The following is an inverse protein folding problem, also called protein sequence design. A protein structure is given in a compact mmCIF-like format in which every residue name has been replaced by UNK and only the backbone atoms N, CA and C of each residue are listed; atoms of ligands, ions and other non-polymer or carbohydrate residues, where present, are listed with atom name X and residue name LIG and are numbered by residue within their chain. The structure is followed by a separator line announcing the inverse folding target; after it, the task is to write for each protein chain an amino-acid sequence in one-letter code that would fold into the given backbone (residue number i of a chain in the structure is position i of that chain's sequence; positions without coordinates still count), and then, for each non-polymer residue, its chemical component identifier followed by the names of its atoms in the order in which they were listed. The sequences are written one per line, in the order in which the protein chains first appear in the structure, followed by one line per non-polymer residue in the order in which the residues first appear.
data_IF_269854280225
#
_entry.id   IF_269854280225
#
_cell.length_a   1.000
_cell.length_b   1.000
_cell.length_c   1.000
_cell.angle_alpha   90.00
_cell.angle_beta   90.00
_cell.angle_gamma   90.00
#
_symmetry.space_group_name_H-M   'P 1'
#
loop_
_entity.id
_entity.type
_entity.pdbx_description
1 polymer ?
#
# COMPACT_ATOMS: atom_id res chain seq x y z
N UNK A 1 -5.98 0.36 -3.52
CA UNK A 1 -4.52 0.31 -3.18
C UNK A 1 -4.29 1.35 -2.30
N UNK A 2 -3.13 2.26 -1.91
CA UNK A 2 -2.44 3.55 -1.23
C UNK A 2 -3.20 2.95 0.22
N UNK A 3 -4.00 2.20 1.10
CA UNK A 3 -4.80 2.45 2.18
C UNK A 3 -3.23 2.73 2.80
N UNK A 4 -2.60 1.80 3.09
CA UNK A 4 -1.18 2.24 4.29
C UNK A 4 -0.34 3.63 4.17
N UNK A 5 -0.07 3.50 2.82
CA UNK A 5 0.49 5.03 2.91
C UNK A 5 -0.69 6.03 3.24
N UNK A 6 -1.50 6.26 2.67
CA UNK A 6 -2.64 7.39 3.32
C UNK A 6 -2.32 7.38 5.14
N UNK A 7 -2.74 6.00 5.58
CA UNK A 7 -2.71 6.05 6.99
C UNK A 7 -1.66 6.78 7.47
N UNK A 8 -0.47 5.96 7.19
CA UNK A 8 1.14 7.08 7.41
C UNK A 8 0.71 8.14 7.09
N UNK A 9 0.93 8.91 6.16
CA UNK A 9 0.50 10.25 5.98
C UNK A 9 -0.44 11.43 7.06
N UNK A 10 -1.45 10.70 6.85
CA UNK A 10 -2.41 11.02 8.00
C UNK A 10 -2.21 10.90 9.61
N UNK A 11 -1.24 9.86 9.75
CA UNK A 11 -0.61 9.65 11.04
C UNK A 11 0.18 10.93 11.40
N UNK A 12 1.22 10.66 10.62
CA UNK A 12 2.16 12.18 11.07
C UNK A 12 1.45 13.27 10.53
N UNK A 13 1.08 14.09 9.83
CA UNK A 13 -0.21 15.13 10.21
C UNK A 13 -0.33 15.43 11.46
N UNK A 14 -1.35 14.28 11.88
CA UNK A 14 -2.04 14.62 12.88
C UNK A 14 -1.19 14.54 14.25
N UNK A 15 0.13 13.93 14.50
CA UNK A 15 1.21 14.04 15.10
C UNK A 15 1.77 14.91 15.44
N UNK A 16 1.85 15.93 14.19
CA UNK A 16 2.84 17.30 13.75
C UNK A 16 1.61 18.22 14.17
N UNK A 17 0.44 18.09 14.33
CA UNK A 17 -0.77 18.67 15.27
C UNK A 17 -0.68 18.73 16.45
N UNK A 18 0.01 17.92 16.99
CA UNK A 18 0.05 17.59 18.43
C UNK A 18 -0.47 16.27 19.27
N UNK A 19 -1.35 15.69 18.60
CA UNK A 19 -2.18 14.19 18.86
C UNK A 19 -1.63 12.94 19.12
N UNK A 20 -1.46 12.35 19.75
CA UNK A 20 -0.62 10.57 20.27
C UNK A 20 -1.62 10.38 19.47
N UNK A 21 -0.86 9.56 18.46
CA UNK A 21 -1.63 8.88 17.33
C UNK A 21 -1.06 7.44 16.94
N UNK A 22 -1.96 6.09 16.70
CA UNK A 22 -1.42 5.10 16.75
C UNK A 22 -1.97 4.27 15.82
N UNK A 23 -1.60 3.72 15.12
CA UNK A 23 -2.02 2.79 13.59
C UNK A 23 -2.15 1.10 14.02
N UNK A 24 -2.84 0.67 13.51
CA UNK A 24 -3.01 -0.70 12.71
C UNK A 24 -3.16 -0.90 11.48
N UNK A 25 -2.07 -1.58 10.67
CA UNK A 25 -2.01 -1.82 9.27
C UNK A 25 -1.16 -3.35 8.69
N UNK A 26 -2.21 -3.41 7.70
CA UNK A 26 -1.46 -4.57 7.45
C UNK A 26 -1.39 -5.03 5.36
N UNK A 27 -0.94 -5.69 5.00
CA UNK A 27 0.27 -6.60 5.98
C UNK A 27 1.47 -6.18 6.42
N UNK A 28 2.48 -7.10 7.27
CA UNK A 28 3.46 -6.90 7.74
C UNK A 28 4.17 -6.61 6.23
N UNK A 29 5.77 -5.99 6.31
CA UNK A 29 7.16 -6.51 5.67
C UNK A 29 8.02 -7.56 6.07
N UNK A 30 8.46 -7.38 7.14
CA UNK A 30 9.01 -8.18 7.87
C UNK A 30 8.69 -8.93 9.15
N UNK A 31 7.83 -7.79 9.81
CA UNK A 31 7.92 -8.54 11.45
C UNK A 31 6.34 -8.45 11.53
N UNK A 32 5.77 -9.49 11.98
CA UNK A 32 4.19 -9.19 12.22
C UNK A 32 3.78 -8.03 13.20
N UNK A 33 4.58 -7.67 14.57
CA UNK A 33 4.55 -6.46 14.98
C UNK A 33 4.26 -5.17 14.39
N UNK A 34 4.76 -4.89 13.35
CA UNK A 34 4.84 -4.01 12.45
C UNK A 34 3.07 -3.57 12.19
N UNK A 35 2.53 -4.27 12.62
CA UNK A 35 0.77 -4.04 12.22
C UNK A 35 0.22 -3.50 13.19
N UNK A 36 0.95 -3.60 14.43
CA UNK A 36 0.85 -2.88 15.64
C UNK A 36 1.40 -2.03 16.04
N UNK A 37 1.53 -0.74 15.57
CA UNK A 37 2.47 0.77 15.68
C UNK A 37 2.46 0.47 17.59
N UNK A 38 4.27 0.60 17.87
CA UNK A 38 4.19 0.94 18.63
C UNK A 38 4.50 -0.39 19.75
N UNK A 39 4.28 -1.25 19.38
CA UNK A 39 3.65 -2.78 20.42
C UNK A 39 5.27 -3.26 20.66
N UNK A 40 5.78 -3.50 21.56
CA UNK A 40 6.46 -4.66 21.50
C UNK A 40 6.45 -5.91 21.87
N UNK A 41 7.71 -6.88 21.40
CA UNK A 41 7.44 -8.18 21.90
C UNK A 41 6.83 -8.80 22.96
N UNK A 42 6.85 -8.20 23.93
CA UNK A 42 6.78 -8.60 24.92
C UNK A 42 4.96 -8.45 25.15
N UNK A 43 4.86 -6.96 24.97
CA UNK A 43 3.31 -6.45 25.27
C UNK A 43 2.14 -7.04 24.10
N UNK A 44 3.05 -7.89 22.50
CA UNK A 44 2.72 -8.83 21.67
C UNK A 44 2.32 -10.08 21.78
N UNK A 45 3.07 -10.64 23.61
CA UNK A 45 2.76 -11.88 23.67
C UNK A 45 1.74 -11.34 24.64
N UNK A 46 1.45 -10.68 25.60
CA UNK A 46 0.88 -10.28 26.85
C UNK A 46 -0.60 -10.53 26.03
N UNK A 47 -1.10 -9.30 25.03
CA UNK A 47 -2.03 -9.34 24.01
C UNK A 47 -2.22 -10.05 23.32
N UNK A 48 -1.55 -11.30 23.27
CA UNK A 48 -1.55 -12.53 22.35
C UNK A 48 -2.24 -13.64 23.33
N UNK A 49 -2.07 -13.89 24.78
CA UNK A 49 -2.44 -14.57 25.88
C UNK A 49 -3.80 -13.97 25.98
N UNK A 50 -4.17 -12.26 26.58
CA UNK A 50 -5.64 -11.83 26.66
C UNK A 50 -6.17 -12.33 25.44
N UNK A 51 -6.29 -12.09 24.11
CA UNK A 51 -7.32 -12.56 23.29
C UNK A 51 -6.92 -14.42 22.91
N UNK A 52 -6.51 -14.99 22.87
CA UNK A 52 -6.47 -16.40 23.40
C UNK A 52 -7.37 -16.88 24.29
N UNK A 53 -7.71 -16.24 25.16
CA UNK A 53 -8.01 -16.85 26.23
C UNK A 53 -9.37 -16.61 26.26
N UNK A 54 -9.66 -15.32 25.69
CA UNK A 54 -11.07 -14.50 25.27
C UNK A 54 -11.70 -15.38 24.54
N UNK A 55 -10.71 -15.84 23.13
CA UNK A 55 -11.09 -16.60 22.39
C UNK A 55 -12.00 -18.04 22.54
N UNK A 56 -10.71 -18.77 23.62
CA UNK A 56 -11.48 -20.48 24.45
C UNK A 56 -12.77 -20.12 24.88
N UNK A 57 -12.77 -18.99 25.83
CA UNK A 57 -14.23 -19.10 26.52
C UNK A 57 -15.28 -18.84 25.24
N UNK A 58 -15.11 -18.15 24.27
CA UNK A 58 -16.12 -18.13 23.43
C UNK A 58 -16.56 -19.16 22.78
N UNK A 59 -15.31 -19.96 22.11
CA UNK A 59 -15.79 -21.81 21.60
C UNK A 59 -16.25 -22.20 22.48
N UNK A 60 -15.94 -22.09 24.09
CA UNK A 60 -16.97 -23.11 24.98
C UNK A 60 -18.35 -22.84 25.06
N UNK A 61 -18.74 -21.53 24.27
CA UNK A 61 -19.87 -21.07 24.21
C UNK A 61 -20.81 -21.06 23.04
N UNK A 62 -19.74 -22.03 22.03
CA UNK A 62 -20.10 -22.38 21.05
C UNK A 62 -20.10 -21.31 19.52
N UNK A 63 -19.66 -20.34 19.90
CA UNK A 63 -19.19 -19.16 18.81
C UNK A 63 -17.85 -20.00 17.99
N UNK A 64 -18.14 -18.89 16.86
CA UNK A 64 -16.36 -19.64 16.02
C UNK A 64 -15.23 -18.83 16.65
N UNK A 65 -13.91 -19.88 16.41
CA UNK A 65 -12.40 -18.82 16.58
C UNK A 65 -12.62 -17.65 15.51
N UNK A 66 -11.63 -16.48 15.96
CA UNK A 66 -11.10 -15.43 15.72
C UNK A 66 -10.53 -16.31 14.10
N UNK A 67 -10.35 -15.93 12.93
CA UNK A 67 -9.19 -15.60 11.87
C UNK A 67 -8.44 -15.02 12.21
N UNK A 68 -7.30 -15.21 11.33
CA UNK A 68 -5.90 -14.83 11.66
C UNK A 68 -5.82 -13.12 11.59
N UNK A 69 -6.77 -12.08 10.64
CA UNK A 69 -6.92 -11.13 10.91
C UNK A 69 -7.65 -10.53 12.35
N UNK A 70 -8.72 -11.00 11.99
CA UNK A 70 -9.97 -10.64 13.76
C UNK A 70 -8.96 -10.85 14.58
N UNK A 71 -7.65 -11.83 14.77
CA UNK A 71 -6.98 -12.02 16.01
C UNK A 71 -6.32 -10.98 15.99
N UNK A 72 -5.65 -10.19 15.46
CA UNK A 72 -4.21 -9.22 15.13
C UNK A 72 -5.01 -8.20 15.43
N UNK A 73 -6.62 -7.63 15.26
CA UNK A 73 -7.16 -6.26 15.08
C UNK A 73 -7.84 -6.39 16.65
N UNK A 74 -8.15 -7.88 17.27
CA UNK A 74 -8.49 -7.68 18.66
C UNK A 74 -7.16 -7.62 19.60
N UNK A 75 -6.28 -7.82 19.05
CA UNK A 75 -4.85 -7.99 19.70
C UNK A 75 -4.52 -6.24 20.12
N UNK A 76 -4.46 -5.58 18.34
CA UNK A 76 -4.53 -4.00 18.45
C UNK A 76 -5.72 -3.67 19.16
N UNK A 77 -6.30 -3.80 19.32
CA UNK A 77 -7.49 -2.92 20.19
C UNK A 77 -7.57 -3.04 21.51
N UNK A 78 -6.73 -4.56 22.43
CA UNK A 78 -6.39 -4.36 23.68
C UNK A 78 -5.08 -3.87 23.87
N UNK A 79 -4.14 -3.99 22.96
CA UNK A 79 -2.91 -2.53 23.55
C UNK A 79 -3.41 -1.67 23.34
N UNK A 80 -3.91 -0.83 22.47
CA UNK A 80 -4.46 0.72 22.75
C UNK A 80 -5.13 0.65 23.70
N UNK A 81 -6.35 0.06 23.56
CA UNK A 81 -6.67 0.49 25.27
C UNK A 81 -6.22 0.53 26.39
N UNK A 82 -4.76 0.14 26.47
CA UNK A 82 -3.85 0.18 27.38
C UNK A 82 -3.48 1.33 27.39
N UNK A 83 -3.11 2.38 26.11
CA UNK A 83 -2.35 3.44 26.14
C UNK A 83 -3.30 5.26 26.33
N UNK A 84 -2.83 6.21 26.67
CA UNK A 84 -3.65 7.40 26.41
C UNK A 84 -3.50 7.93 24.55
N UNK A 85 -4.56 7.46 23.62
CA UNK A 85 -4.52 8.20 22.80
C UNK A 85 -5.47 9.03 22.13
N UNK A 86 -5.27 10.32 21.62
CA UNK A 86 -6.66 11.11 20.90
C UNK A 86 -7.00 10.30 19.59
N UNK A 87 -6.20 9.67 18.69
CA UNK A 87 -6.82 9.09 17.84
C UNK A 87 -5.85 7.18 17.23
N UNK A 88 -6.91 6.87 16.60
CA UNK A 88 -5.98 5.61 16.29
C UNK A 88 -6.58 5.35 14.88
N UNK A 89 -5.99 5.36 13.97
CA UNK A 89 -6.25 4.55 12.96
C UNK A 89 -6.44 3.28 12.22
N UNK A 90 -7.07 2.63 11.70
CA UNK A 90 -7.53 1.54 11.31
C UNK A 90 -7.39 1.14 9.81
N UNK A 91 -6.31 0.55 9.35
CA UNK A 91 -6.59 0.08 7.99
C UNK A 91 -7.76 -0.95 7.93
N UNK A 92 -8.28 -1.49 6.94
CA UNK A 92 -9.03 -2.04 6.45
C UNK A 92 -7.84 -3.57 6.25
N UNK A 93 -8.68 -4.88 6.57
CA UNK A 93 -7.47 -6.00 5.73
C UNK A 93 -7.63 -6.40 4.03
N UNK A 94 -9.46 -6.93 4.17
CA UNK A 94 -10.12 -6.86 2.98
C UNK A 94 -11.44 -6.71 2.59
N UNK A 95 -11.36 -5.67 1.37
CA UNK A 95 -12.85 -5.45 1.10
C UNK A 95 -13.33 -4.12 2.43
N UNK A 96 -14.35 -4.34 2.88
CA UNK A 96 -15.15 -3.27 4.04
C UNK A 96 -16.07 -3.51 5.14
N UNK A 97 -17.14 -3.64 4.06
CA UNK A 97 -18.64 -4.38 5.01
C UNK A 97 -18.20 -5.67 5.90
N UNK A 98 -17.74 -6.82 5.55
CA UNK A 98 -17.45 -7.68 6.05
C UNK A 98 -16.20 -7.94 6.77
N UNK A 99 -15.24 -6.31 7.06
CA UNK A 99 -13.90 -6.04 7.58
C UNK A 99 -14.13 -6.79 8.98
N UNK A 100 -13.41 -6.93 9.82
CA UNK A 100 -12.89 -7.35 11.13
C UNK A 100 -13.05 -5.67 11.90
N UNK A 101 -12.77 -4.76 11.41
CA UNK A 101 -12.92 -3.23 11.63
C UNK A 101 -13.62 -2.65 11.37
N UNK A 102 -14.61 -2.96 10.67
CA UNK A 102 -16.06 -2.88 10.60
C UNK A 102 -16.85 -2.55 11.81
N UNK A 103 -16.68 -3.35 12.97
CA UNK A 103 -17.25 -3.08 13.70
C UNK A 103 -17.28 -1.82 14.94
N UNK A 104 -16.13 -1.02 13.98
CA UNK A 104 -15.69 0.10 15.17
C UNK A 104 -16.80 1.21 14.59
N UNK A 105 -17.29 2.19 15.25
CA UNK A 105 -17.98 3.70 14.63
C UNK A 105 -16.59 4.49 14.77
N UNK A 106 -16.20 5.03 13.64
CA UNK A 106 -15.20 5.18 13.61
C UNK A 106 -16.03 7.15 13.22
N UNK A 107 -14.53 8.14 13.57
CA UNK A 107 -14.89 9.73 13.81
C UNK A 107 -14.91 10.05 11.95
N UNK A 108 -13.94 9.45 11.26
CA UNK A 108 -13.88 9.56 9.84
C UNK A 108 -13.49 8.40 9.34
N UNK A 109 -14.06 8.18 7.70
CA UNK A 109 -14.20 6.98 7.29
C UNK A 109 -13.27 7.57 5.37
N UNK A 110 -11.84 6.97 5.37
CA UNK A 110 -11.40 7.06 4.26
C UNK A 110 -11.26 6.11 3.29
N UNK A 111 -11.68 5.89 2.08
CA UNK A 111 -11.75 5.27 1.15
C UNK A 111 -10.65 5.85 -0.07
N UNK A 112 -9.68 4.50 -0.08
CA UNK A 112 -8.79 5.13 -1.39
C UNK A 112 -8.58 4.43 -2.55
N UNK A 113 -7.87 4.56 -3.75
CA UNK A 113 -7.95 4.14 -5.20
C UNK A 113 -8.45 2.92 -4.84
N UNK A 114 -9.40 2.32 -5.86
CA UNK A 114 -9.94 1.09 -6.13
C UNK A 114 -9.99 0.28 -7.14
N UNK A 115 -9.85 -0.69 -7.34
CA UNK A 115 -9.14 -1.44 -8.58
C UNK A 115 -9.20 -2.83 -8.61
N UNK A 116 -9.44 -3.44 -9.85
CA UNK A 116 -9.66 -4.85 -9.65
C UNK A 116 -8.54 -5.45 -8.74
N UNK A 117 -9.41 -6.09 -7.69
CA UNK A 117 -8.09 -7.41 -6.81
C UNK A 117 -9.25 -7.92 -6.10
N UNK A 118 -8.76 -8.83 -5.60
CA UNK A 118 -9.45 -9.76 -4.78
C UNK A 118 -10.53 -10.56 -4.99
N UNK A 119 -11.21 -10.39 -6.69
CA UNK A 119 -12.20 -10.91 -7.17
C UNK A 119 -13.30 -11.82 -6.79
N UNK A 120 -12.43 -13.13 -6.36
CA UNK A 120 -13.16 -14.15 -5.87
C UNK A 120 -14.39 -13.98 -4.61
N UNK A 121 -13.49 -12.83 -4.21
CA UNK A 121 -14.27 -12.22 -2.61
C UNK A 121 -15.26 -11.36 -2.62
N UNK A 122 -14.51 -9.98 -3.45
CA UNK A 122 -15.18 -8.68 -3.59
C UNK A 122 -16.24 -8.71 -4.78
N UNK A 123 -16.28 -9.56 -5.91
CA UNK A 123 -17.11 -9.14 -7.13
C UNK A 123 -16.05 -9.23 -8.09
N UNK A 124 -16.59 -8.49 -9.72
CA UNK A 124 -15.46 -9.32 -10.53
C UNK A 124 -15.71 -7.67 -11.64
N UNK A 125 -16.44 -6.93 -10.68
CA UNK A 125 -17.27 -5.13 -11.57
C UNK A 125 -16.24 -4.57 -10.21
N UNK A 126 -15.72 -2.84 -10.93
CA UNK A 126 -15.51 -2.19 -9.71
C UNK A 126 -16.55 -1.37 -8.85
N UNK A 127 -17.80 -1.54 -9.71
CA UNK A 127 -19.04 -1.38 -8.65
C UNK A 127 -19.33 -2.05 -7.48
N UNK A 128 -19.39 -3.53 -7.72
CA UNK A 128 -19.01 -4.48 -6.64
C UNK A 128 -18.05 -4.64 -5.25
N UNK A 129 -16.65 -4.10 -5.97
CA UNK A 129 -15.87 -3.94 -5.30
C UNK A 129 -15.83 -2.45 -4.18
N UNK A 130 -16.47 -1.32 -4.89
CA UNK A 130 -16.81 -0.01 -4.30
C UNK A 130 -17.80 -0.54 -3.87
N UNK A 131 -18.70 -1.25 -3.47
CA UNK A 131 -19.88 -1.43 -2.92
C UNK A 131 -19.34 -2.22 -1.61
N UNK A 132 -18.47 -3.10 -1.56
CA UNK A 132 -17.97 -3.95 -0.48
C UNK A 132 -16.56 -2.74 0.43
N UNK A 133 -16.03 -1.62 -0.35
CA UNK A 133 -15.60 -0.88 0.56
C UNK A 133 -16.57 0.35 1.01
N UNK A 134 -17.47 0.72 0.55
CA UNK A 134 -18.46 2.04 0.99
C UNK A 134 -19.15 1.56 2.20
N UNK A 135 -19.07 -0.63 2.25
CA UNK A 135 -19.78 -0.72 3.63
C UNK A 135 -19.53 -0.21 4.64
N UNK A 136 -17.87 0.56 4.90
CA UNK A 136 -17.73 1.19 6.01
C UNK A 136 -17.84 2.37 6.03
N UNK A 137 -18.64 3.20 5.46
CA UNK A 137 -19.08 4.15 5.52
C UNK A 137 -20.68 4.24 7.01
N UNK A 138 -20.55 5.18 8.01
CA UNK A 138 -21.55 4.89 8.87
C UNK A 138 -22.47 6.14 8.91
N UNK A 139 -23.71 6.30 9.52
CA UNK A 139 -24.62 7.18 10.26
C UNK A 139 -24.16 7.93 10.29
N UNK A 140 -23.90 9.39 9.34
CA UNK A 140 -23.95 11.02 9.70
C UNK A 140 -21.72 11.16 10.09
N UNK A 141 -21.04 10.26 9.97
CA UNK A 141 -19.88 9.57 9.57
C UNK A 141 -19.02 10.92 8.48
N UNK A 142 -18.49 11.68 8.19
CA UNK A 142 -18.16 12.12 7.15
C UNK A 142 -16.95 10.43 6.43
N UNK A 143 -16.95 11.10 4.77
CA UNK A 143 -16.50 10.15 4.01
C UNK A 143 -15.50 10.55 3.00
N UNK A 144 -13.88 10.50 3.13
CA UNK A 144 -13.25 11.06 2.45
C UNK A 144 -12.57 10.09 1.23
N UNK A 145 -12.90 10.37 0.09
CA UNK A 145 -12.17 9.37 -0.65
C UNK A 145 -12.00 9.98 -2.18
N UNK A 146 -11.13 8.73 -2.73
CA UNK A 146 -10.13 9.35 -4.08
C UNK A 146 -10.15 7.46 -4.44
N UNK A 147 -11.05 7.28 -5.09
CA UNK A 147 -11.33 6.21 -6.02
C UNK A 147 -10.92 5.78 -7.19
N UNK A 148 -10.38 6.90 -7.97
CA UNK A 148 -9.73 6.96 -9.57
C UNK A 148 -10.60 6.44 -10.33
N UNK A 149 -12.08 5.74 -10.20
CA UNK A 149 -13.19 5.89 -11.05
C UNK A 149 -14.44 6.30 -10.96
N UNK A 150 -15.15 6.52 -11.57
CA UNK A 150 -16.40 7.37 -11.84
C UNK A 150 -17.58 6.50 -11.28
N UNK A 151 -17.68 5.12 -11.66
CA UNK A 151 -18.12 4.52 -11.39
C UNK A 151 -18.10 4.24 -9.56
N UNK A 152 -17.19 4.00 -9.12
CA UNK A 152 -16.76 3.44 -7.62
C UNK A 152 -16.90 5.13 -7.02
N UNK A 153 -16.40 6.37 -7.78
CA UNK A 153 -16.83 7.42 -7.02
C UNK A 153 -19.29 7.48 -6.73
N UNK A 154 -19.42 7.11 -7.91
CA UNK A 154 -20.76 7.08 -7.37
C UNK A 154 -21.64 6.45 -6.52
N UNK A 155 -21.07 5.19 -6.46
CA UNK A 155 -21.19 3.87 -5.22
C UNK A 155 -20.99 4.65 -4.25
N UNK A 156 -19.63 4.93 -4.00
CA UNK A 156 -19.79 5.57 -2.48
C UNK A 156 -20.48 6.87 -2.07
N UNK A 157 -20.79 7.94 -3.20
CA UNK A 157 -21.23 8.78 -3.11
C UNK A 157 -22.87 8.41 -2.54
N UNK A 158 -23.81 7.48 -3.33
CA UNK A 158 -24.83 7.19 -3.15
C UNK A 158 -25.09 6.14 -1.60
N UNK A 159 -23.82 5.78 -1.55
CA UNK A 159 -23.89 4.55 0.04
C UNK A 159 -23.66 6.13 1.14
N UNK A 160 -23.06 7.00 1.47
CA UNK A 160 -22.59 7.82 1.64
C UNK A 160 -23.95 9.14 1.65
N UNK A 161 -24.77 9.55 1.04
CA UNK A 161 -26.12 10.12 0.56
C UNK A 161 -27.05 9.16 1.49
N UNK A 162 -27.37 7.87 1.31
CA UNK A 162 -28.14 6.98 2.29
C UNK A 162 -28.13 7.06 3.78
N UNK A 163 -26.67 7.61 4.28
CA UNK A 163 -26.44 7.41 5.63
C UNK A 163 -26.32 8.37 6.16
N UNK A 164 -26.90 9.97 5.65
CA UNK A 164 -26.43 11.27 5.64
C UNK A 164 -25.33 11.51 5.86
N UNK A 165 -23.88 11.27 5.61
CA UNK A 165 -22.92 11.11 5.38
C UNK A 165 -22.47 12.14 4.86
N UNK A 166 -21.61 13.18 5.40
CA UNK A 166 -20.89 14.27 3.70
C UNK A 166 -19.91 13.17 3.34
N UNK A 167 -20.12 13.48 2.24
CA UNK A 167 -18.93 12.03 1.04
C UNK A 167 -18.56 13.82 0.30
N UNK A 168 -16.70 13.66 0.99
CA UNK A 168 -15.63 14.62 0.17
C UNK A 168 -15.37 13.88 -1.07
N UNK A 169 -15.08 13.93 -2.12
CA UNK A 169 -14.39 13.47 -3.20
C UNK A 169 -13.19 14.53 -3.63
N UNK A 170 -11.93 13.73 -2.95
CA UNK A 170 -10.66 14.45 -3.45
C UNK A 170 -10.25 14.54 -5.22
N UNK A 171 -11.01 14.20 -5.87
CA UNK A 171 -10.82 14.14 -7.19
C UNK A 171 -11.37 15.83 -7.28
N UNK A 172 -11.99 16.94 -6.70
CA UNK A 172 -12.09 17.78 -6.62
C UNK A 172 -11.24 18.65 -6.22
N UNK A 173 -10.34 18.33 -5.64
CA UNK A 173 -9.06 18.74 -5.11
C UNK A 173 -8.33 18.79 -6.24
N UNK A 174 -7.61 20.24 -6.90
CA UNK A 174 -7.06 20.01 -7.81
C UNK A 174 -5.51 20.25 -7.53
N UNK A 175 -4.94 19.31 -7.82
CA UNK A 175 -3.18 19.54 -7.84
C UNK A 175 -2.52 19.47 -9.02
N UNK A 176 -1.33 20.03 -8.71
CA UNK A 176 0.23 20.17 -9.92
C UNK A 176 1.58 19.43 -8.91
N UNK A 177 1.95 18.72 -10.30
CA UNK A 177 3.37 18.08 -10.17
C UNK A 177 4.05 19.51 -10.25
N UNK A 178 4.52 20.46 -9.44
CA UNK A 178 5.69 21.50 -9.88
C UNK A 178 6.78 21.14 -10.14
N UNK A 179 7.75 20.45 -9.58
CA UNK A 179 8.91 19.55 -9.82
C UNK A 179 9.34 18.14 -9.75
N UNK A 180 9.93 17.45 -10.73
CA UNK A 180 9.73 16.14 -10.59
C UNK A 180 10.86 15.63 -10.84
N UNK A 181 11.80 15.19 -9.68
CA UNK A 181 13.71 14.88 -9.32
C UNK A 181 13.93 13.33 -9.22
N UNK A 182 14.73 13.01 -9.29
CA UNK A 182 15.62 11.42 -8.76
C UNK A 182 14.63 10.87 -7.49
N UNK A 183 14.69 12.00 -6.47
CA UNK A 183 14.64 12.04 -5.24
C UNK A 183 13.39 12.75 -4.64
N UNK A 184 12.91 13.37 -5.51
CA UNK A 184 11.41 14.34 -4.41
C UNK A 184 10.44 14.43 -5.72
N UNK A 185 8.92 14.60 -5.42
CA UNK A 185 8.04 15.29 -5.96
C UNK A 185 8.05 16.97 -5.06
N UNK A 186 7.89 18.02 -6.10
CA UNK A 186 7.10 18.93 -5.60
C UNK A 186 5.97 19.13 -6.30
N UNK A 187 4.90 19.69 -5.25
CA UNK A 187 3.99 19.53 -5.61
C UNK A 187 2.82 20.52 -4.89
N UNK A 188 1.92 21.06 -5.75
CA UNK A 188 0.91 22.38 -4.87
C UNK A 188 -0.23 21.73 -4.80
N UNK A 189 -1.66 22.08 -4.21
CA UNK A 189 -3.18 21.42 -4.01
C UNK A 189 -3.71 22.72 -3.70
N UNK A 190 -4.98 22.72 -4.42
CA UNK A 190 -5.85 23.65 -3.98
C UNK A 190 -7.50 22.97 -3.83
N UNK A 191 -7.95 23.19 -2.89
CA UNK A 191 -9.18 23.26 -2.40
C UNK A 191 -10.08 24.40 -2.49
N UNK A 192 -11.56 23.99 -2.27
CA UNK A 192 -12.37 25.29 -2.25
C UNK A 192 -12.25 26.05 -0.97
N UNK A 193 -11.48 25.12 0.15
CA UNK A 193 -10.96 25.61 1.53
C UNK A 193 -9.91 26.07 1.83
N UNK A 194 -9.16 25.62 0.93
CA UNK A 194 -7.42 25.34 1.45
C UNK A 194 -6.69 25.79 0.37
N UNK A 195 -5.26 26.36 0.36
CA UNK A 195 -4.48 26.05 -1.16
C UNK A 195 -2.98 25.89 0.15
N UNK A 196 -2.32 25.17 -0.78
CA UNK A 196 -0.70 24.64 -0.61
C UNK A 196 -0.18 24.61 -1.48
N UNK A 197 1.25 25.41 -1.28
CA UNK A 197 2.11 25.60 -2.35
C UNK A 197 3.47 24.81 -2.49
N UNK A 198 3.86 24.25 -3.22
CA UNK A 198 5.61 23.71 -2.84
C UNK A 198 5.84 23.27 -2.06
N UNK A 199 4.81 22.35 -1.80
CA UNK A 199 4.61 21.36 -0.35
C UNK A 199 5.96 20.54 -1.74
N UNK A 200 6.66 19.57 -0.91
CA UNK A 200 7.58 18.31 -1.45
C UNK A 200 7.56 17.13 -0.56
N UNK A 201 7.57 16.21 -1.48
CA UNK A 201 7.98 14.85 -0.48
C UNK A 201 8.80 14.14 -1.25
N UNK A 202 10.12 13.58 -0.46
CA UNK A 202 10.85 12.53 -0.81
C UNK A 202 10.57 11.35 -0.94
N UNK A 203 9.83 11.03 -2.54
CA UNK A 203 9.97 9.85 -3.01
C UNK A 203 9.66 10.29 -4.28
N UNK A 204 9.61 9.16 -5.21
CA UNK A 204 9.75 9.36 -6.87
C UNK A 204 8.51 7.94 -7.04
N UNK A 205 7.74 7.84 -6.42
CA UNK A 205 6.37 7.36 -6.37
C UNK A 205 5.38 8.42 -6.68
N UNK A 206 4.88 8.67 -7.68
CA UNK A 206 3.92 9.42 -8.48
C UNK A 206 2.10 9.51 -7.86
N UNK A 207 2.23 8.28 -7.41
CA UNK A 207 0.90 7.65 -6.58
C UNK A 207 0.65 8.27 -4.86
N UNK A 208 2.54 8.52 -4.37
CA UNK A 208 2.24 9.31 -3.08
C UNK A 208 1.47 10.68 -3.40
N UNK A 209 1.59 11.00 -4.18
CA UNK A 209 0.98 12.55 -4.22
C UNK A 209 -0.22 12.19 -4.05
N UNK A 210 -1.39 11.23 -4.58
CA UNK A 210 -2.38 11.24 -4.35
C UNK A 210 -2.84 10.78 -3.25
N UNK A 211 -2.33 9.93 -2.61
CA UNK A 211 -1.86 9.32 -1.01
C UNK A 211 -2.13 10.48 -0.14
N UNK A 212 -0.94 11.49 -0.03
CA UNK A 212 -0.57 12.83 0.68
C UNK A 212 -1.79 13.64 0.14
N UNK A 213 -2.55 14.11 -0.77
CA UNK A 213 -3.54 14.80 -0.81
C UNK A 213 -4.99 14.09 -0.11
N UNK A 214 -5.01 13.00 -0.40
CA UNK A 214 -5.98 12.53 0.19
C UNK A 214 -5.69 12.71 1.93
N UNK A 215 -4.49 12.25 2.16
CA UNK A 215 -4.80 12.67 3.54
C UNK A 215 -4.62 13.81 4.40
N UNK A 216 -3.88 14.65 3.73
CA UNK A 216 -4.10 16.12 3.78
C UNK A 216 -5.41 16.78 3.97
N UNK A 217 -6.57 16.15 2.82
CA UNK A 217 -8.20 16.63 2.51
C UNK A 217 -8.32 15.83 4.29
N UNK A 218 -8.22 14.56 4.73
CA UNK A 218 -8.83 14.12 5.69
C UNK A 218 -8.58 14.38 6.70
N UNK A 219 -7.00 14.75 7.43
CA UNK A 219 -6.76 15.95 8.59
C UNK A 219 -7.35 16.96 8.53
N UNK A 220 -7.83 17.71 7.44
CA UNK A 220 -8.25 19.09 7.40
C UNK A 220 -9.92 18.64 7.81
N UNK A 221 -10.28 17.93 7.12
CA UNK A 221 -11.88 17.33 8.01
C UNK A 221 -11.91 16.91 8.83
N UNK A 222 -11.19 16.10 9.33
CA UNK A 222 -11.24 15.78 10.92
C UNK A 222 -10.85 16.89 11.70
N UNK A 223 -10.21 17.99 11.37
CA UNK A 223 -9.98 18.84 12.82
C UNK A 223 -11.19 20.09 12.40
N UNK A 224 -11.72 19.87 11.52
CA UNK A 224 -12.20 20.83 10.84
C UNK A 224 -11.58 22.46 11.05
N UNK A 225 -10.75 22.20 10.14
CA UNK A 225 -9.68 23.43 10.20
C UNK A 225 -8.77 23.32 9.50
N UNK A 226 -8.06 24.43 8.40
CA UNK A 226 -7.18 24.15 7.69
C UNK A 226 -5.90 23.92 8.89
N UNK A 227 -4.73 23.21 7.85
CA UNK A 227 -3.80 22.94 9.02
C UNK A 227 -2.21 23.90 8.47
N UNK A 228 -1.34 24.01 9.26
CA UNK A 228 -0.77 25.13 9.03
C UNK A 228 0.14 24.53 7.89
N UNK A 229 0.41 24.88 6.26
CA UNK A 229 1.24 24.64 5.71
C UNK A 229 2.50 23.68 6.02
N UNK A 230 3.45 24.95 7.16
CA UNK A 230 4.81 23.91 7.68
C UNK A 230 4.55 22.69 8.13
N UNK A 231 3.27 22.65 8.96
CA UNK A 231 3.17 21.27 9.63
C UNK A 231 2.98 20.13 8.59
N UNK A 232 2.46 20.78 7.40
CA UNK A 232 2.12 19.28 6.49
C UNK A 232 3.54 19.10 5.66
N UNK A 233 4.30 20.20 5.71
CA UNK A 233 5.96 19.92 4.89
C UNK A 233 6.19 18.98 6.10
N UNK A 234 6.32 19.20 7.51
CA UNK A 234 7.24 18.39 8.42
C UNK A 234 6.61 17.19 8.29
N UNK A 235 5.45 16.88 8.61
CA UNK A 235 4.88 15.19 8.14
C UNK A 235 4.82 15.09 6.71
N UNK A 236 5.39 15.79 5.52
CA UNK A 236 5.81 14.97 4.66
C UNK A 236 7.39 14.03 4.77
N UNK A 237 7.89 15.30 5.28
CA UNK A 237 9.32 15.01 5.74
C UNK A 237 9.78 13.80 6.19
N UNK A 238 8.88 13.34 7.45
CA UNK A 238 7.98 12.91 8.16
C UNK A 238 7.93 11.50 7.86
N UNK A 239 7.53 11.36 6.21
CA UNK A 239 6.79 10.29 5.81
C UNK A 239 7.65 9.54 5.31
N UNK A 240 7.57 8.15 6.04
CA UNK A 240 8.23 6.80 5.33
C UNK A 240 7.14 5.39 5.38
N UNK A 241 7.01 4.67 4.23
CA UNK A 241 6.25 3.44 3.60
C UNK A 241 7.68 2.72 3.25
N UNK A 242 7.88 1.75 4.40
CA UNK A 242 8.68 0.50 3.19
C UNK A 242 7.83 -0.31 2.33
N UNK A 243 8.87 -0.53 1.32
CA UNK A 243 8.68 -1.16 0.04
C UNK A 243 7.30 -0.51 -0.64
N UNK A 244 7.49 1.04 -0.83
CA UNK A 244 6.96 1.73 -1.86
C UNK A 244 7.75 2.52 -2.52
N UNK A 245 8.52 1.63 -3.77
CA UNK A 245 9.31 2.56 -4.12
C UNK A 245 10.80 2.95 -3.26
N UNK A 246 10.83 2.10 -2.42
CA UNK A 246 11.80 2.22 -1.25
C UNK A 246 12.96 2.14 -1.78
N UNK A 247 14.15 2.90 -2.27
CA UNK A 247 15.63 2.31 -2.32
C UNK A 247 16.36 1.95 -1.00
N UNK A 248 16.88 0.81 -1.17
CA UNK A 248 17.73 0.25 -0.27
C UNK A 248 19.33 0.60 -0.46
N UNK A 249 19.53 0.77 -1.62
CA UNK A 249 20.81 1.51 -2.01
C UNK A 249 21.05 2.45 -3.04
N UNK A 250 21.87 2.73 -3.70
CA UNK A 250 22.09 4.01 -4.71
C UNK A 250 21.09 2.85 -6.27
N UNK A 251 21.39 1.80 -6.05
CA UNK A 251 20.90 1.13 -7.57
C UNK A 251 19.77 -0.21 -6.84
N UNK A 252 18.72 -0.21 -5.66
CA UNK A 252 18.19 -1.19 -5.79
C UNK A 252 16.85 -0.91 -5.41
N UNK A 253 15.87 -0.38 -5.76
CA UNK A 253 14.13 -0.25 -5.32
C UNK A 253 13.27 -1.15 -5.56
N UNK A 254 12.96 -1.57 -4.08
CA UNK A 254 11.64 -2.43 -3.98
C UNK A 254 10.48 -1.83 -4.24
N UNK A 255 9.36 -2.13 -4.51
CA UNK A 255 7.98 -2.26 -4.47
C UNK A 255 6.82 -2.89 -4.24
N UNK A 256 5.65 -2.91 -3.40
CA UNK A 256 4.83 -3.93 -3.12
C UNK A 256 3.76 -4.02 -4.11
N UNK A 257 3.76 -3.45 -5.40
CA UNK A 257 2.75 -3.66 -6.38
C UNK A 257 2.83 -4.85 -6.40
N UNK A 258 1.48 -5.41 -6.46
CA UNK A 258 1.15 -6.82 -7.00
C UNK A 258 0.00 -7.60 -7.19
N UNK A 259 -0.91 -6.20 -8.02
CA UNK A 259 -2.20 -6.02 -8.94
C UNK A 259 -2.11 -5.00 -10.13
N UNK A 260 -2.39 -5.60 -11.06
CA UNK A 260 -2.94 -4.40 -12.34
C UNK A 260 -2.07 -3.08 -11.77
N UNK A 261 -3.59 -2.62 -11.55
CA UNK A 261 -3.56 -0.60 -11.40
C UNK A 261 -2.08 -0.73 -10.26
N UNK A 262 -1.59 -1.48 -9.24
CA UNK A 262 -0.79 -1.08 -8.61
C UNK A 262 0.71 -1.15 -9.92
N UNK A 263 0.85 -1.95 -10.62
CA UNK A 263 1.99 -2.39 -11.08
C UNK A 263 1.77 -1.02 -12.45
N UNK A 264 0.43 -0.84 -12.84
CA UNK A 264 0.63 0.46 -13.83
C UNK A 264 1.33 1.63 -12.80
N UNK A 265 0.74 2.06 -11.88
CA UNK A 265 1.13 3.19 -11.00
C UNK A 265 3.07 3.23 -10.90
N UNK A 266 3.46 1.92 -10.43
CA UNK A 266 4.91 1.52 -10.56
C UNK A 266 5.44 1.72 -11.72
N UNK A 267 4.98 1.24 -12.68
CA UNK A 267 5.72 1.43 -14.07
C UNK A 267 5.74 2.80 -14.50
N UNK A 268 4.56 3.98 -14.19
CA UNK A 268 4.33 5.29 -14.39
C UNK A 268 5.53 6.12 -13.29
N UNK A 269 5.82 5.56 -12.19
CA UNK A 269 6.67 5.91 -11.15
C UNK A 269 8.11 5.88 -11.96
N UNK A 270 8.78 4.47 -12.38
CA UNK A 270 9.49 3.96 -12.62
C UNK A 270 9.76 5.03 -13.72
N UNK A 271 9.34 5.25 -14.97
CA UNK A 271 9.25 5.77 -16.27
C UNK A 271 9.50 7.24 -15.81
N UNK A 272 9.20 7.55 -14.72
CA UNK A 272 9.52 9.14 -14.62
C UNK A 272 11.06 9.53 -14.04
N UNK A 273 11.06 8.42 -12.73
CA UNK A 273 12.22 9.02 -12.00
C UNK A 273 13.64 8.19 -12.44
N UNK A 274 13.62 7.59 -13.86
CA UNK A 274 14.64 6.69 -13.92
C UNK A 274 14.94 6.16 -15.47
N UNK A 275 14.06 7.58 -15.87
CA UNK A 275 13.77 7.50 -17.90
C UNK A 275 15.09 7.00 -18.27
N UNK A 276 16.65 7.86 -17.66
CA UNK A 276 17.89 7.42 -18.48
C UNK A 276 18.88 6.64 -17.52
N UNK A 277 18.17 5.48 -17.26
CA UNK A 277 18.87 4.34 -16.76
C UNK A 277 18.30 3.05 -16.94
N UNK A 278 20.00 2.19 -17.17
CA UNK A 278 19.17 0.85 -17.56
C UNK A 278 18.34 0.36 -16.13
N UNK A 279 17.89 -0.73 -16.82
CA UNK A 279 16.63 -1.22 -15.60
C UNK A 279 16.58 -2.96 -16.03
N UNK A 280 16.71 -3.31 -14.70
CA UNK A 280 16.60 -4.90 -14.79
C UNK A 280 15.43 -4.54 -13.93
N UNK A 281 14.65 -6.04 -13.84
CA UNK A 281 13.42 -6.63 -12.95
C UNK A 281 13.68 -7.60 -12.16
N UNK A 282 13.79 -8.11 -11.16
CA UNK A 282 13.43 -8.99 -10.25
C UNK A 282 11.95 -9.18 -9.82
N UNK A 283 11.30 -9.92 -10.17
CA UNK A 283 9.95 -10.54 -9.87
C UNK A 283 9.38 -12.02 -9.67
N UNK A 284 8.85 -11.63 -8.63
CA UNK A 284 7.97 -13.10 -8.15
C UNK A 284 6.65 -12.51 -7.92
N UNK A 285 5.60 -14.03 -7.71
CA UNK A 285 4.30 -13.22 -7.76
C UNK A 285 3.40 -14.43 -7.31
N UNK A 286 2.46 -14.10 -6.24
CA UNK A 286 1.72 -15.16 -5.52
C UNK A 286 0.58 -15.82 -6.52
N UNK A 287 0.02 -17.37 -6.59
CA UNK A 287 -0.67 -18.18 -7.93
C UNK A 287 -2.00 -17.52 -7.58
N UNK A 288 -2.55 -16.89 -6.64
CA UNK A 288 -4.36 -16.34 -6.59
C UNK A 288 -4.09 -14.88 -6.71
N UNK A 289 -3.43 -14.52 -7.79
CA UNK A 289 -2.81 -12.98 -7.99
C UNK A 289 -3.21 -13.09 -9.66
N UNK A 290 -3.88 -12.57 -10.36
CA UNK A 290 -4.25 -12.20 -11.92
C UNK A 290 -2.42 -11.66 -12.43
N UNK A 291 -1.51 -12.36 -12.35
CA UNK A 291 -0.38 -12.03 -12.91
C UNK A 291 -0.14 -11.80 -14.31
N UNK A 292 -0.67 -12.60 -15.45
CA UNK A 292 -0.90 -12.33 -16.88
C UNK A 292 -0.93 -11.01 -17.30
N UNK A 293 -1.80 -10.13 -16.73
CA UNK A 293 -1.82 -8.86 -17.36
C UNK A 293 -0.82 -7.63 -16.52
N UNK A 294 -0.69 -7.84 -15.40
CA UNK A 294 1.16 -7.52 -14.55
C UNK A 294 1.83 -7.72 -15.34
N UNK A 295 2.03 -8.64 -16.17
CA UNK A 295 3.62 -9.26 -16.99
C UNK A 295 3.05 -8.30 -18.33
N UNK A 296 2.02 -8.59 -18.88
CA UNK A 296 1.84 -8.17 -20.03
C UNK A 296 2.05 -6.52 -20.24
N UNK A 297 1.71 -5.96 -19.14
CA UNK A 297 1.78 -4.22 -19.19
C UNK A 297 3.33 -3.92 -18.57
N UNK A 298 4.26 -4.85 -17.87
CA UNK A 298 5.34 -4.82 -17.45
C UNK A 298 6.62 -4.59 -19.02
N UNK A 299 5.71 -5.88 -19.84
CA UNK A 299 6.76 -5.87 -20.72
C UNK A 299 5.96 -5.12 -21.64
N UNK A 300 4.99 -4.52 -22.09
CA UNK A 300 4.58 -3.42 -22.95
C UNK A 300 5.42 -1.89 -22.68
N UNK A 301 5.22 -1.38 -21.28
CA UNK A 301 5.11 -0.45 -21.06
C UNK A 301 6.75 0.52 -19.97
N UNK A 302 7.29 -0.70 -19.62
CA UNK A 302 8.55 -0.71 -18.99
C UNK A 302 9.90 -0.99 -20.05
N UNK A 303 10.86 -0.35 -20.29
CA UNK A 303 12.17 -0.81 -21.36
C UNK A 303 13.17 -0.99 -20.46
N UNK A 304 13.19 -2.49 -20.54
CA UNK A 304 14.05 -3.37 -19.38
C UNK A 304 15.00 -4.40 -19.88
N UNK A 305 16.22 -4.24 -19.68
CA UNK A 305 17.79 -5.35 -20.30
C UNK A 305 17.49 -6.60 -19.82
N UNK A 306 17.20 -6.78 -18.53
CA UNK A 306 16.86 -8.20 -18.04
C UNK A 306 15.52 -8.08 -16.79
N UNK A 307 15.03 -9.50 -16.87
CA UNK A 307 13.87 -9.83 -16.09
C UNK A 307 14.73 -11.31 -15.58
N UNK A 308 14.29 -11.15 -14.34
CA UNK A 308 15.22 -12.14 -12.84
C UNK A 308 13.53 -12.95 -12.05
N UNK A 309 13.49 -14.34 -12.08
CA UNK A 309 12.09 -14.27 -11.67
C UNK A 309 12.31 -15.26 -10.81
N UNK A 310 12.07 -15.14 -9.80
CA UNK A 310 11.89 -15.93 -8.62
C UNK A 310 10.65 -16.70 -8.01
N UNK A 311 10.85 -17.66 -7.65
CA UNK A 311 9.38 -18.26 -6.69
C UNK A 311 9.69 -17.38 -5.04
N UNK A 312 8.09 -17.46 -4.92
CA UNK A 312 8.20 -16.87 -3.27
C UNK A 312 8.42 -18.36 -1.84
N UNK A 313 8.59 -18.02 -1.03
CA UNK A 313 8.45 -18.95 -0.24
C UNK A 313 7.08 -19.41 0.58
N UNK A 314 6.21 -20.26 0.21
CA UNK A 314 5.28 -20.23 0.52
C UNK A 314 4.33 -21.38 -0.33
N UNK A 315 2.81 -21.40 0.32
CA UNK A 315 2.39 -22.30 -0.08
C UNK A 315 1.64 -21.66 -1.92
N UNK A 316 1.10 -20.82 -2.10
CA UNK A 316 1.08 -20.13 -2.97
C UNK A 316 2.10 -19.60 -3.93
N UNK A 317 3.17 -20.43 -3.88
CA UNK A 317 4.57 -19.96 -4.99
C UNK A 317 3.98 -20.82 -6.50
N UNK A 318 4.78 -19.88 -7.03
CA UNK A 318 4.57 -20.44 -8.40
C UNK A 318 5.70 -21.01 -8.99
N UNK A 319 6.41 -22.07 -9.78
CA UNK A 319 7.83 -21.96 -10.60
C UNK A 319 8.24 -20.76 -11.16
N UNK A 320 9.16 -20.62 -11.06
CA UNK A 320 10.15 -19.23 -11.51
C UNK A 320 10.53 -19.70 -13.04
N UNK A 321 10.34 -21.01 -13.29
CA UNK A 321 10.54 -21.00 -15.03
C UNK A 321 9.09 -21.11 -15.55
N UNK A 322 7.98 -20.90 -14.64
CA UNK A 322 6.48 -20.75 -15.36
C UNK A 322 6.26 -19.38 -15.63
N UNK A 323 6.60 -18.63 -14.55
CA UNK A 323 6.29 -16.87 -14.93
C UNK A 323 7.65 -16.42 -16.01
N UNK A 324 8.65 -17.05 -16.01
CA UNK A 324 9.96 -16.59 -16.71
C UNK A 324 9.16 -17.00 -18.55
N UNK A 325 8.50 -18.30 -18.23
CA UNK A 325 8.57 -18.57 -19.85
C UNK A 325 7.01 -17.18 -20.55
N UNK A 326 6.17 -16.84 -19.80
CA UNK A 326 5.30 -15.62 -19.69
C UNK A 326 6.32 -14.76 -20.14
N UNK A 327 6.89 -14.61 -19.26
CA UNK A 327 7.95 -13.04 -19.82
C UNK A 327 8.48 -13.36 -21.06
N UNK A 328 9.12 -14.11 -21.62
CA UNK A 328 9.97 -14.51 -22.58
C UNK A 328 8.87 -14.51 -23.93
N UNK A 329 7.19 -15.03 -23.59
CA UNK A 329 6.52 -15.46 -24.49
C UNK A 329 5.84 -13.65 -24.97
N UNK A 330 5.84 -12.94 -23.79
CA UNK A 330 5.29 -11.39 -24.32
C UNK A 330 6.46 -10.61 -24.73
N UNK A 331 7.94 -10.87 -24.05
CA UNK A 331 9.23 -10.39 -25.37
C UNK A 331 9.24 -10.24 -26.48
N UNK A 332 8.93 -11.87 -26.96
CA UNK A 332 8.62 -12.30 -28.59
C UNK A 332 7.52 -11.29 -28.77
N UNK A 333 6.38 -11.08 -28.76
CA UNK A 333 5.19 -10.82 -28.99
C UNK A 333 5.12 -9.18 -28.81
N UNK A 334 6.20 -8.29 -28.27
CA UNK A 334 6.37 -6.95 -28.35
C UNK A 334 8.11 -6.80 -29.09
N UNK A 335 8.50 -8.09 -29.99
CA UNK A 335 9.69 -7.66 -30.78
C UNK A 335 10.70 -7.30 -29.59
N UNK A 336 10.68 -7.54 -28.21
CA UNK A 336 12.08 -7.01 -27.32
C UNK A 336 13.17 -7.54 -26.74
N UNK A 337 14.23 -6.88 -27.45
CA UNK A 337 15.87 -8.49 -26.51
C UNK A 337 15.55 -8.25 -25.44
N UNK A 338 14.84 -8.89 -24.85
CA UNK A 338 14.86 -9.06 -23.26
C UNK A 338 15.83 -10.38 -22.34
N UNK A 339 16.40 -10.60 -22.12
CA UNK A 339 17.00 -11.16 -21.39
C UNK A 339 16.55 -11.84 -19.77
N UNK A 340 15.88 -13.17 -20.08
CA UNK A 340 14.83 -13.41 -18.53
C UNK A 340 15.56 -14.92 -17.91
N UNK A 341 15.74 -14.71 -17.20
CA UNK A 341 16.25 -15.55 -16.18
C UNK A 341 15.95 -16.08 -15.26
N UNK A 342 15.86 -17.45 -14.21
CA UNK A 342 14.57 -17.98 -13.69
C UNK A 342 15.75 -18.97 -12.69
N UNK A 343 15.17 -18.68 -11.30
CA UNK A 343 15.75 -19.37 -10.10
C UNK A 343 14.71 -19.08 -9.12
N UNK A 344 14.23 -20.73 -8.70
CA UNK A 344 13.41 -20.65 -7.72
C UNK A 344 14.06 -19.91 -5.88
N UNK A 345 15.62 -19.92 -6.10
CA UNK A 345 15.90 -19.34 -4.31
C UNK A 345 15.75 -17.90 -4.62
N UNK A 346 15.16 -17.33 -3.58
CA UNK A 346 15.33 -15.64 -3.82
C UNK A 346 16.68 -15.10 -3.45
N UNK A 347 17.31 -15.94 -2.50
CA UNK A 347 18.88 -15.07 -2.24
C UNK A 347 19.35 -15.04 -3.81
N UNK A 348 19.61 -16.99 -4.34
CA UNK A 348 21.02 -16.60 -5.29
C UNK A 348 19.79 -15.78 -6.32
N UNK A 349 19.01 -15.70 -6.92
CA UNK A 349 18.17 -14.80 -8.21
C UNK A 349 18.94 -13.40 -7.50
N UNK A 350 18.37 -12.97 -6.51
CA UNK A 350 18.87 -11.53 -6.02
C UNK A 350 20.28 -11.14 -5.97
N UNK A 351 20.95 -12.01 -6.13
CA UNK A 351 22.87 -12.05 -5.81
C UNK A 351 23.49 -11.88 -7.11
N UNK A 352 22.42 -12.50 -8.34
CA UNK A 352 23.08 -12.62 -9.45
C UNK A 352 22.02 -11.45 -10.70
N UNK A 353 21.08 -11.07 -9.50
CA UNK A 353 20.48 -10.24 -10.39
C UNK A 353 21.13 -8.38 -10.37
N UNK A 354 21.56 -8.33 -8.70
CA UNK A 354 22.20 -6.86 -8.48
C UNK A 354 23.92 -7.13 -8.96
N UNK A 355 24.54 -8.38 -8.87
CA UNK A 355 25.71 -8.26 -9.38
C UNK A 355 25.65 -8.03 -10.74
N UNK A 356 24.76 -8.27 -11.65
CA UNK A 356 24.77 -7.66 -12.97
C UNK A 356 24.58 -6.42 -13.11
N UNK A 357 23.72 -5.79 -12.04
CA UNK A 357 23.66 -4.39 -12.14
C UNK A 357 24.27 -3.54 -11.81
N UNK A 358 25.76 -4.02 -10.59
CA UNK A 358 26.80 -3.17 -10.08
C UNK A 358 27.84 -3.30 -11.72
N UNK A 359 27.60 -4.40 -12.05
CA UNK A 359 28.43 -4.49 -13.42
C UNK A 359 28.28 -3.53 -14.34
N UNK A 360 27.18 -2.89 -14.48
CA UNK A 360 26.64 -2.31 -15.82
C UNK A 360 26.34 -0.82 -15.07
N UNK A 361 26.19 -0.89 -14.06
CA UNK A 361 25.84 0.95 -13.43
C UNK A 361 24.30 0.81 -13.51
N UNK A 362 23.30 0.11 -13.70
CA UNK A 362 21.93 0.09 -13.83
C UNK A 362 21.90 0.21 -12.92
N UNK A 363 20.04 -0.13 -12.51
CA UNK A 363 18.71 -0.14 -11.66
C UNK A 363 18.37 -1.71 -11.34
N UNK A 364 18.13 -2.02 -10.18
CA UNK A 364 17.63 -3.20 -10.09
C UNK A 364 16.38 -2.54 -9.39
N UNK A 365 14.78 -3.28 -9.99
CA UNK A 365 13.37 -3.16 -9.55
C UNK A 365 12.82 -4.39 -9.25
N UNK A 366 12.92 -4.63 -7.54
CA UNK A 366 11.85 -5.69 -7.37
C UNK A 366 10.68 -5.89 -6.94
N UNK A 367 9.56 -6.43 -7.82
CA UNK A 367 8.46 -6.06 -7.76
C UNK A 367 7.47 -7.38 -8.13
N UNK A 368 6.07 -7.03 -7.69
CA UNK A 368 5.39 -8.40 -8.02
C UNK A 368 4.55 -8.68 -6.67
N UNK A 369 5.67 -8.79 -5.38
CA UNK A 369 5.08 -9.18 -4.16
C UNK A 369 5.49 -8.82 -2.87
N UNK A 370 4.49 -8.32 -1.94
CA UNK A 370 4.86 -7.67 -0.38
C UNK A 370 5.95 -8.93 0.22
N UNK A 371 5.69 -10.21 -0.13
CA UNK A 371 6.57 -11.29 0.44
C UNK A 371 8.13 -11.29 -0.08
N UNK A 372 8.02 -10.76 -1.29
CA UNK A 372 9.23 -11.04 -1.84
C UNK A 372 10.20 -9.88 -2.00
N UNK A 373 9.46 -8.59 -1.45
CA UNK A 373 10.47 -7.26 -1.52
C UNK A 373 10.43 -7.30 0.06
N UNK A 374 9.40 -7.86 0.85
CA UNK A 374 10.13 -8.04 2.26
C UNK A 374 11.38 -8.83 2.45
N UNK A 375 11.52 -10.49 1.89
CA UNK A 375 12.48 -11.49 2.29
C UNK A 375 13.76 -10.85 1.35
N UNK A 376 13.80 -9.77 0.09
CA UNK A 376 14.77 -8.92 -0.06
C UNK A 376 15.53 -7.73 0.74
N UNK A 377 14.45 -7.30 1.21
CA UNK A 377 14.95 -6.12 2.28
C UNK A 377 15.57 -6.97 3.82
N UNK A 378 14.92 -8.13 4.41
CA UNK A 378 15.99 -8.67 5.29
C UNK A 378 17.18 -9.48 4.73
N UNK A 379 17.41 -10.12 3.25
CA UNK A 379 18.14 -10.52 3.04
C UNK A 379 19.42 -9.39 2.77
N UNK A 380 18.83 -8.26 2.07
CA UNK A 380 20.12 -7.03 2.40
C UNK A 380 20.74 -6.32 3.90
N UNK A 381 19.57 -6.38 4.65
CA UNK A 381 19.93 -5.85 6.14
C UNK A 381 20.78 -7.05 6.76
N UNK A 382 20.92 -8.50 5.92
CA UNK A 382 22.05 -9.17 6.68
C UNK A 382 23.25 -9.40 5.80
N UNK A 383 23.41 -8.44 5.09
CA UNK A 383 24.70 -8.32 3.91
C UNK A 383 25.43 -6.91 4.37
N UNK A 384 24.58 -6.05 4.62
CA UNK A 384 25.24 -4.88 4.80
C UNK A 384 25.56 -4.57 6.32
#
# INVERSE_FOLDING_TARGET
NGKGSTVQFLRAILTEEGYRVRTFTSPHLISITERIEGITEEEFVECYQIVRNACEHAVQKNLQHLSYFEFLFAMAAVYFSKLELDYVIYETGLGGRLDATNVLVPVLTIITEIGLDHMKYLGNTIEAIAGEKAGIIKTGVPVVYHTGSLEADAVVKNQAEALAAEAINVANVEYNIDEFTDKTIDFSMYSRYYSYNGLRLDSVATYQVDNAVTAITAGTVLLGRQIAQEKIQLALDAFFWPGRMEKLNGNIVIDGAHNESAIERFTESVNAGYADREKTLLFAVAGDKDYEPMIAYLMQNLEVEAVYVTSLDSDRAISAEYIAALFRDCAKKTERNVHVYADNDIRSCFAEAYAAVEARGGMLFCVGSLYLIGKIKYIWEETV
#
